data_IF_489401950137
#
_entry.id   IF_489401950137
#
_cell.length_a   1.000
_cell.length_b   1.000
_cell.length_c   1.000
_cell.angle_alpha   90.00
_cell.angle_beta   90.00
_cell.angle_gamma   90.00
#
_symmetry.space_group_name_H-M   'P 1'
#
loop_
_entity.id
_entity.type
_entity.pdbx_description
1 polymer ?
#
# COMPACT_ATOMS: atom_id res chain seq x y z
N UNK A 1 -3.32 19.09 -18.13
CA UNK A 1 -3.51 19.88 -16.95
C UNK A 1 -2.95 18.69 -16.03
N UNK A 2 -2.60 19.77 -14.76
CA UNK A 2 -2.38 18.80 -13.77
C UNK A 2 -2.67 19.02 -12.47
N UNK A 3 -3.51 18.06 -12.13
CA UNK A 3 -4.25 17.83 -10.59
C UNK A 3 -3.62 17.50 -9.61
N UNK A 4 -4.02 18.60 -8.34
CA UNK A 4 -3.54 18.06 -7.18
C UNK A 4 -4.50 17.93 -6.04
N UNK A 5 -4.37 16.51 -5.66
CA UNK A 5 -5.60 15.87 -4.59
C UNK A 5 -4.88 16.27 -3.18
N UNK A 6 -5.01 16.64 -1.83
CA UNK A 6 -4.89 16.39 -0.83
C UNK A 6 -5.45 15.32 0.09
N UNK A 7 -5.37 14.45 0.98
CA UNK A 7 -5.94 13.56 1.86
C UNK A 7 -4.91 13.38 3.24
N UNK A 8 -5.83 13.63 4.22
CA UNK A 8 -5.09 13.41 5.64
C UNK A 8 -5.32 11.95 5.88
N UNK A 9 -4.26 11.51 6.54
CA UNK A 9 -4.47 10.46 7.15
C UNK A 9 -5.53 10.24 7.88
N UNK A 10 -5.65 10.72 8.77
CA UNK A 10 -6.67 10.46 10.05
C UNK A 10 -8.07 10.80 9.48
N UNK A 11 -8.22 11.41 8.53
CA UNK A 11 -9.11 12.06 7.78
C UNK A 11 -9.96 11.26 6.33
N UNK A 12 -9.09 10.72 5.74
CA UNK A 12 -9.76 10.25 4.13
C UNK A 12 -8.76 8.86 4.25
N UNK A 13 -7.85 8.46 4.90
CA UNK A 13 -6.93 7.37 4.36
C UNK A 13 -7.23 6.25 5.18
N UNK A 14 -7.13 6.51 6.85
CA UNK A 14 -7.37 5.18 7.94
C UNK A 14 -8.72 5.11 8.05
N UNK A 15 -9.66 6.33 7.53
CA UNK A 15 -11.20 5.49 8.44
C UNK A 15 -11.79 4.78 7.08
N UNK A 16 -11.46 4.89 5.61
CA UNK A 16 -11.28 4.36 4.80
C UNK A 16 -11.09 3.39 4.84
N UNK A 17 -9.58 2.98 5.22
CA UNK A 17 -9.24 1.64 4.95
C UNK A 17 -9.62 0.53 6.25
N UNK A 18 -10.09 1.31 7.58
CA UNK A 18 -10.16 0.80 8.93
C UNK A 18 -12.46 0.03 8.88
N UNK A 19 -12.68 0.94 7.39
CA UNK A 19 -14.10 1.01 7.11
C UNK A 19 -14.51 -0.57 6.42
N UNK A 20 -15.83 -0.28 6.16
CA UNK A 20 -16.31 -1.72 5.29
C UNK A 20 -16.60 -1.43 4.31
N UNK A 21 -15.90 -0.35 3.53
CA UNK A 21 -15.56 -0.35 2.40
C UNK A 21 -14.70 -0.85 1.61
N UNK A 22 -13.76 -0.88 2.49
CA UNK A 22 -12.23 -1.44 2.04
C UNK A 22 -12.92 -3.32 1.95
N UNK A 23 -13.40 -4.10 2.93
CA UNK A 23 -13.67 -4.78 3.17
C UNK A 23 -14.90 -5.79 2.11
N UNK A 24 -15.52 -4.89 1.87
CA UNK A 24 -16.68 -4.83 0.68
C UNK A 24 -16.06 -4.87 -0.67
N UNK A 25 -14.75 -4.06 -0.78
CA UNK A 25 -14.18 -4.25 -2.20
C UNK A 25 -13.29 -5.25 -2.48
N UNK A 26 -12.53 -6.06 -1.40
CA UNK A 26 -11.38 -6.80 -0.87
C UNK A 26 -11.76 -8.03 -0.21
N UNK A 27 -12.52 -8.47 -0.20
CA UNK A 27 -13.39 -9.76 0.51
C UNK A 27 -12.43 -10.48 1.64
N UNK A 28 -11.67 -10.98 0.46
CA UNK A 28 -10.34 -12.02 1.06
C UNK A 28 -9.72 -11.06 2.02
N UNK A 29 -9.66 -9.85 1.63
CA UNK A 29 -8.61 -9.53 3.23
C UNK A 29 -9.69 -9.28 4.08
N UNK A 30 -10.64 -9.86 4.26
CA UNK A 30 -11.47 -9.70 6.03
C UNK A 30 -10.72 -11.31 6.41
N UNK A 31 -10.28 -12.04 6.26
CA UNK A 31 -9.54 -12.87 7.20
C UNK A 31 -8.00 -12.35 7.79
N UNK A 32 -7.89 -10.70 7.16
CA UNK A 32 -6.19 -10.43 7.83
C UNK A 32 -6.86 -9.19 9.11
N UNK A 33 -7.69 -8.95 9.04
CA UNK A 33 -8.52 -7.94 9.97
C UNK A 33 -8.24 -8.46 11.25
N UNK A 34 -7.43 -7.00 12.30
CA UNK A 34 -6.87 -7.27 13.50
C UNK A 34 -5.72 -8.07 13.89
N UNK A 35 -5.32 -8.67 13.11
CA UNK A 35 -3.65 -8.76 13.07
C UNK A 35 -2.45 -8.68 13.04
N UNK A 36 -2.13 -9.14 13.26
CA UNK A 36 -0.18 -9.01 13.25
C UNK A 36 0.38 -7.93 11.91
N UNK A 37 -0.11 -8.40 10.71
CA UNK A 37 0.00 -8.03 9.72
C UNK A 37 -0.81 -6.15 9.46
N UNK A 38 -1.90 -6.83 10.09
CA UNK A 38 -3.15 -5.31 9.47
C UNK A 38 -2.24 -3.88 10.58
N UNK A 39 -1.91 -4.12 12.05
CA UNK A 39 -1.16 -3.48 12.62
C UNK A 39 0.08 -2.70 11.97
N UNK A 40 0.85 -3.79 11.32
CA UNK A 40 2.31 -2.88 10.86
C UNK A 40 1.47 -2.77 9.37
N UNK A 41 1.04 -2.67 8.52
CA UNK A 41 0.22 -2.25 7.60
C UNK A 41 -0.09 -0.87 7.79
N UNK A 42 -1.13 -0.78 8.80
CA UNK A 42 -1.47 0.63 9.26
C UNK A 42 -0.44 1.38 9.89
N UNK A 43 0.97 0.81 11.26
CA UNK A 43 1.81 2.20 11.36
C UNK A 43 3.03 2.21 10.06
N UNK A 44 2.78 2.09 9.00
CA UNK A 44 3.26 2.49 7.46
C UNK A 44 2.35 3.28 6.57
N UNK A 45 1.26 3.19 6.80
CA UNK A 45 0.21 4.15 6.06
C UNK A 45 0.07 5.37 7.33
N UNK A 46 0.24 4.98 8.58
CA UNK A 46 -0.19 6.36 9.40
C UNK A 46 1.30 7.03 9.41
N UNK A 47 2.25 6.72 9.01
CA UNK A 47 3.67 7.68 8.82
C UNK A 47 3.74 8.34 7.26
N UNK A 48 3.72 9.67 7.85
CA UNK A 48 3.39 10.65 6.65
C UNK A 48 4.83 10.34 5.72
N UNK A 49 5.46 10.32 6.40
CA UNK A 49 7.26 9.64 5.14
C UNK A 49 6.72 8.99 4.38
N UNK A 50 6.42 8.26 5.48
CA UNK A 50 6.99 6.52 4.40
C UNK A 50 5.39 6.13 3.33
N UNK A 51 3.84 6.80 3.55
CA UNK A 51 3.28 6.77 2.90
C UNK A 51 3.60 7.54 1.48
N UNK A 52 4.16 8.65 1.71
CA UNK A 52 4.63 10.06 0.62
C UNK A 52 5.89 8.95 0.08
N UNK A 53 6.48 8.22 0.49
CA UNK A 53 7.58 7.46 -0.20
C UNK A 53 7.09 6.80 -1.07
N UNK A 54 6.10 5.66 -0.65
CA UNK A 54 5.15 5.31 -1.66
C UNK A 54 4.70 5.46 -3.07
N UNK A 55 4.26 6.58 -2.59
CA UNK A 55 3.48 7.54 -3.44
C UNK A 55 4.31 8.06 -4.45
N UNK A 56 5.43 8.53 -4.26
CA UNK A 56 6.75 8.93 -5.27
C UNK A 56 7.45 7.68 -5.76
N UNK A 57 7.27 6.51 -5.06
CA UNK A 57 7.92 5.58 -5.97
C UNK A 57 7.21 4.96 -7.15
N UNK A 58 5.81 4.88 -7.00
CA UNK A 58 4.53 4.42 -7.95
C UNK A 58 4.76 4.93 -8.87
N UNK A 59 5.38 6.84 -8.90
CA UNK A 59 5.58 7.76 -10.08
C UNK A 59 6.50 7.29 -11.17
N UNK A 60 7.47 6.87 -10.04
CA UNK A 60 8.92 6.50 -10.77
C UNK A 60 8.80 4.84 -11.38
N UNK A 61 7.82 4.49 -11.06
CA UNK A 61 7.77 2.73 -11.69
C UNK A 61 7.88 1.78 -10.73
N UNK A 62 8.13 1.68 -9.31
CA UNK A 62 8.11 1.06 -8.71
C UNK A 62 7.14 0.73 -7.80
N UNK A 63 6.62 -0.55 -7.53
CA UNK A 63 5.10 -0.77 -7.15
C UNK A 63 4.75 -0.49 -5.59
N UNK A 64 3.44 -0.05 -5.44
CA UNK A 64 3.48 0.33 -4.09
C UNK A 64 3.63 -0.75 -3.07
N UNK A 65 3.77 -1.98 -3.38
CA UNK A 65 3.66 -2.81 -2.61
C UNK A 65 5.65 -2.69 -2.35
N UNK A 66 6.22 -3.18 -3.36
CA UNK A 66 7.72 -3.22 -3.46
C UNK A 66 8.31 -1.90 -2.65
N UNK A 67 7.47 -0.71 -2.97
CA UNK A 67 8.13 0.52 -1.59
C UNK A 67 7.45 -0.03 -0.49
N UNK A 68 6.45 -0.19 -0.03
CA UNK A 68 5.92 -0.74 1.20
C UNK A 68 7.66 -1.77 1.67
N UNK A 69 7.82 -2.95 1.13
CA UNK A 69 8.30 -3.79 1.18
C UNK A 69 9.86 -3.45 1.88
N UNK A 70 10.19 -2.17 1.18
CA UNK A 70 11.14 -1.40 2.21
C UNK A 70 11.57 -0.46 3.16
N UNK A 71 9.89 0.02 3.11
CA UNK A 71 9.78 0.69 4.48
C UNK A 71 9.46 -0.31 5.47
N UNK A 72 9.00 -1.55 5.63
CA UNK A 72 8.80 -2.42 6.14
C UNK A 72 10.10 -3.23 6.87
N UNK A 73 11.04 -3.08 6.24
CA UNK A 73 12.56 -3.86 6.39
C UNK A 73 13.11 -2.88 7.76
N UNK A 74 12.73 -1.53 6.95
CA UNK A 74 13.23 -0.61 7.63
C UNK A 74 13.36 -0.39 9.35
N UNK A 75 11.88 -0.24 9.04
CA UNK A 75 11.37 -0.53 10.81
C UNK A 75 11.28 -1.80 11.50
N UNK A 76 11.35 -3.06 10.79
CA UNK A 76 12.00 -3.83 11.43
C UNK A 76 13.48 -4.80 11.37
N UNK A 77 13.96 -3.80 11.47
CA UNK A 77 15.66 -4.03 11.55
C UNK A 77 16.51 -4.53 12.77
N UNK A 78 16.67 -5.50 12.87
CA UNK A 78 17.04 -6.61 11.78
C UNK A 78 16.30 -7.38 11.24
N UNK A 79 15.87 -7.35 10.16
CA UNK A 79 14.60 -8.29 9.80
C UNK A 79 15.35 -10.00 9.61
N UNK A 80 14.89 -10.93 9.81
CA UNK A 80 15.32 -12.03 10.15
C UNK A 80 15.54 -13.07 8.66
N UNK A 81 17.21 -13.23 8.32
CA UNK A 81 18.08 -13.43 7.03
C UNK A 81 16.62 -14.23 6.11
N UNK A 82 15.87 -15.27 6.72
CA UNK A 82 14.84 -16.08 5.96
C UNK A 82 13.39 -15.71 6.02
N UNK A 83 13.56 -13.92 6.75
CA UNK A 83 11.58 -13.54 6.84
C UNK A 83 11.34 -14.17 5.37
N UNK A 84 10.06 -14.43 5.18
CA UNK A 84 9.07 -14.49 4.40
C UNK A 84 7.52 -14.29 4.90
N UNK A 85 6.60 -13.16 4.14
CA UNK A 85 5.34 -13.42 4.23
C UNK A 85 5.08 -14.18 4.04
N UNK A 86 3.85 -15.05 4.84
CA UNK A 86 3.20 -16.32 4.59
C UNK A 86 2.24 -15.99 4.22
N UNK A 87 2.12 -17.55 3.28
CA UNK A 87 0.78 -17.72 2.18
C UNK A 87 -0.37 -16.90 2.56
N UNK A 88 -0.81 -16.13 1.86
CA UNK A 88 -1.98 -15.28 1.80
C UNK A 88 -1.59 -14.12 2.43
N UNK A 89 -0.77 -13.44 2.92
CA UNK A 89 0.13 -11.74 3.27
C UNK A 89 0.02 -11.30 2.40
N UNK A 90 0.03 -11.99 0.94
CA UNK A 90 1.09 -10.75 -0.10
C UNK A 90 -0.28 -10.61 -0.17
N UNK A 91 -1.44 -11.34 -0.48
CA UNK A 91 -2.65 -10.97 -0.76
C UNK A 91 -3.31 -10.06 0.05
N UNK A 92 -3.07 -9.60 1.54
CA UNK A 92 -3.66 -8.90 2.12
C UNK A 92 -2.68 -7.66 2.00
N UNK A 93 -1.38 -7.64 1.72
CA UNK A 93 -0.96 -6.52 1.26
C UNK A 93 -1.15 -5.73 -0.16
N UNK A 94 -1.54 -6.68 -1.47
CA UNK A 94 -1.94 -6.20 -2.04
C UNK A 94 -3.36 -5.48 -2.62
N UNK A 95 -3.98 -6.01 -1.64
CA UNK A 95 -5.29 -5.81 -1.34
C UNK A 95 -5.32 -3.78 -0.52
N UNK A 96 -4.40 -4.09 0.21
CA UNK A 96 -4.27 -2.57 0.62
C UNK A 96 -4.11 -1.11 0.16
N UNK A 97 -3.27 -1.86 -0.53
CA UNK A 97 -2.19 -0.60 -1.49
C UNK A 97 -3.05 -0.67 -2.68
N UNK A 98 -3.56 -1.68 -3.31
CA UNK A 98 -4.73 -1.77 -4.46
C UNK A 98 -5.76 -0.72 -3.72
N UNK A 99 -6.77 -1.01 -2.59
CA UNK A 99 -7.92 0.25 -2.24
C UNK A 99 -7.11 1.14 -1.74
N UNK A 100 -5.90 1.50 -1.08
CA UNK A 100 -5.36 3.00 -0.96
C UNK A 100 -4.99 3.87 -2.78
N UNK A 101 -4.48 3.09 -3.48
CA UNK A 101 -4.21 3.83 -5.02
C UNK A 101 -5.42 3.99 -5.54
N UNK A 102 -6.29 2.81 -5.74
CA UNK A 102 -7.74 2.52 -6.72
C UNK A 102 -8.57 3.68 -6.18
N UNK A 103 -8.89 3.48 -4.82
CA UNK A 103 -10.10 3.66 -4.51
C UNK A 103 -10.33 5.02 -3.57
N UNK A 104 -8.64 5.33 -3.35
CA UNK A 104 -8.91 5.97 -1.95
C UNK A 104 -7.81 8.24 -3.04
N UNK A 105 -6.73 7.72 -4.02
CA UNK A 105 -6.22 8.14 -4.39
C UNK A 105 -6.63 8.63 -6.29
N UNK A 106 -7.31 7.50 -6.48
CA UNK A 106 -8.12 7.51 -7.86
C UNK A 106 -7.44 7.06 -9.23
N UNK A 107 -5.97 6.24 -8.63
CA UNK A 107 -5.07 5.97 -9.79
C UNK A 107 -5.77 5.05 -10.46
N UNK A 108 -5.45 4.60 -12.07
CA UNK A 108 -5.96 3.43 -12.80
C UNK A 108 -4.76 2.49 -12.58
N UNK A 109 -5.27 1.58 -12.04
CA UNK A 109 -4.43 -0.01 -11.84
C UNK A 109 -4.23 -0.20 -13.41
N UNK A 110 -2.56 -0.58 -13.58
CA UNK A 110 -1.94 -0.73 -14.90
C UNK A 110 -2.38 -2.41 -14.96
N UNK A 111 -2.36 -2.72 -16.02
CA UNK A 111 -3.42 -4.54 -16.21
C UNK A 111 -2.00 -5.54 -15.89
N UNK A 112 -0.83 -4.98 -16.70
CA UNK A 112 0.68 -5.90 -16.21
C UNK A 112 0.87 -5.37 -14.67
N UNK A 113 1.04 -6.94 -14.17
CA UNK A 113 2.23 -6.90 -12.66
C UNK A 113 3.77 -6.56 -13.39
N UNK A 114 3.91 -6.37 -12.45
CA UNK A 114 5.33 -5.88 -12.14
C UNK A 114 6.02 -7.19 -11.58
N UNK A 115 7.21 -7.53 -11.80
CA UNK A 115 8.28 -8.55 -10.75
C UNK A 115 8.98 -7.60 -9.64
N UNK A 116 8.71 -8.56 -8.35
CA UNK A 116 9.34 -7.63 -7.22
C UNK A 116 10.14 -8.63 -6.57
N UNK A 117 9.75 -10.04 -5.99
CA UNK A 117 10.43 -10.76 -5.89
C UNK A 117 11.40 -10.56 -4.13
N UNK A 118 10.70 -10.22 -3.72
CA UNK A 118 10.89 -9.55 -2.37
C UNK A 118 10.20 -10.12 -1.10
N UNK A 119 10.57 -10.89 -0.29
CA UNK A 119 9.93 -11.04 1.43
C UNK A 119 8.75 -12.06 0.88
N UNK A 120 9.06 -12.71 -0.10
CA UNK A 120 8.14 -13.85 -0.65
C UNK A 120 7.14 -13.45 -1.70
N UNK A 121 7.17 -11.93 -1.81
CA UNK A 121 6.17 -11.15 -3.14
C UNK A 121 6.85 -11.46 -4.16
N UNK A 122 6.50 -12.18 -5.16
CA UNK A 122 6.79 -12.30 -6.43
C UNK A 122 6.34 -11.09 -7.06
N UNK A 123 5.36 -10.84 -7.05
CA UNK A 123 4.26 -9.95 -8.89
C UNK A 123 3.59 -9.01 -7.47
N UNK A 124 3.46 -7.69 -7.92
CA UNK A 124 2.86 -6.13 -7.52
C UNK A 124 2.00 -5.59 -8.58
N UNK A 125 1.00 -5.44 -8.25
CA UNK A 125 0.55 -3.92 -8.97
C UNK A 125 1.12 -2.51 -9.25
N UNK A 126 1.21 -1.88 -10.32
CA UNK A 126 1.68 -1.22 -10.75
C UNK A 126 -0.11 0.15 -10.77
N UNK A 127 -0.11 1.11 -10.54
CA UNK A 127 -0.59 2.65 -10.42
C UNK A 127 -0.31 3.64 -11.37
N UNK A 128 -1.13 3.61 -12.75
CA UNK A 128 -0.90 5.10 -13.32
C UNK A 128 -1.77 6.08 -12.83
N UNK A 129 -0.47 7.45 -11.96
CA UNK A 129 -0.96 8.43 -10.95
C UNK A 129 -1.25 9.57 -11.91
N UNK A 130 -1.45 9.50 -13.40
CA UNK A 130 -1.61 10.08 -14.56
C UNK A 130 -0.97 11.78 -14.26
N UNK A 131 -1.51 12.46 -14.80
CA UNK A 131 -1.08 13.96 -14.32
C UNK A 131 -1.47 14.63 -12.67
N UNK A 132 -1.26 13.54 -11.75
CA UNK A 132 -1.82 13.72 -10.32
C UNK A 132 -0.93 14.00 -9.37
N UNK A 133 -1.02 15.13 -9.04
CA UNK A 133 0.01 15.52 -7.67
C UNK A 133 -0.65 14.98 -6.17
N UNK A 134 -0.34 13.49 -5.68
CA UNK A 134 -1.03 13.69 -4.11
C UNK A 134 0.24 14.02 -2.96
N UNK A 135 -0.65 15.14 -2.08
CA UNK A 135 -0.28 15.74 -0.71
C UNK A 135 -0.62 15.03 0.17
N UNK A 136 -0.17 14.98 0.97
CA UNK A 136 -0.30 13.63 2.33
C UNK A 136 0.00 14.63 3.30
N UNK A 137 -1.05 14.77 4.29
CA UNK A 137 -1.23 15.83 5.61
C UNK A 137 -1.56 15.01 6.46
N UNK A 138 -1.68 15.36 7.66
CA UNK A 138 -1.53 14.23 9.06
C UNK A 138 -2.99 14.05 9.01
#
# INVERSE_FOLDING_TARGET
MVTLKKFSIKNDILPRLLSGEFTERYLIATKFRENELEKKLIEVVSNKKMLHSIVISNKLGITPVEAFLENYQILNYPLGTDFEFKDGEEVFIGATFGFIFQFIFGFSKVEKRKKVEKLGIETASLFDPRNTIIEIIE
#
